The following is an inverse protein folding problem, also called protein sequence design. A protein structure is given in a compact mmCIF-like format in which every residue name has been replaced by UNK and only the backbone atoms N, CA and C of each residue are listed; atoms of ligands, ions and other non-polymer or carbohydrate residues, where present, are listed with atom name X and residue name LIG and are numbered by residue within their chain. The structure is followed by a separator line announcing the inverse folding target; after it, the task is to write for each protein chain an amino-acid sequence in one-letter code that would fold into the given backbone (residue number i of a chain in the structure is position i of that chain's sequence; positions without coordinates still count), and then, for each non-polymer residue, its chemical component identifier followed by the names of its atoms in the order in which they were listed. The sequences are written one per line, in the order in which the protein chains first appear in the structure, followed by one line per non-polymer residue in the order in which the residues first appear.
data_IF_838225817000
#
_entry.id   IF_838225817000
#
_cell.length_a   1.000
_cell.length_b   1.000
_cell.length_c   1.000
_cell.angle_alpha   90.00
_cell.angle_beta   90.00
_cell.angle_gamma   90.00
#
_symmetry.space_group_name_H-M   'P 1'
#
loop_
_entity.id
_entity.type
_entity.pdbx_description
1 polymer ?
#
# COMPACT_ATOMS: atom_id res chain seq x y z
N UNK A 1 -11.85 -17.60 10.52
CA UNK A 1 -11.62 -16.37 10.98
C UNK A 1 -11.68 -15.19 10.01
N UNK A 2 -12.03 -14.49 10.34
CA UNK A 2 -12.78 -12.98 9.28
C UNK A 2 -11.61 -11.90 9.27
N UNK A 3 -11.09 -12.35 7.26
CA UNK A 3 -10.52 -11.17 7.36
C UNK A 3 -10.53 -10.10 6.77
N UNK A 4 -10.72 -8.66 7.27
CA UNK A 4 -11.30 -7.95 7.31
C UNK A 4 -10.80 -6.97 5.62
N UNK A 5 -11.79 -6.74 5.06
CA UNK A 5 -10.97 -6.27 3.75
C UNK A 5 -10.97 -4.53 4.05
N UNK A 6 -9.88 -4.15 3.14
CA UNK A 6 -9.68 -2.82 3.16
C UNK A 6 -10.18 -1.66 1.90
N UNK A 7 -10.60 -0.89 1.51
CA UNK A 7 -11.33 -0.99 0.15
C UNK A 7 -10.73 1.15 0.37
N UNK A 8 -9.59 1.29 -0.58
CA UNK A 8 -9.90 3.12 -0.61
C UNK A 8 -9.04 3.36 -1.80
N UNK A 9 -9.02 4.53 -1.75
CA UNK A 9 -8.33 5.82 -3.36
C UNK A 9 -7.13 6.15 -2.54
N UNK A 10 -5.88 6.24 -3.47
CA UNK A 10 -4.68 6.56 -2.79
C UNK A 10 -4.21 7.13 -4.46
N UNK A 11 -3.79 8.30 -4.15
CA UNK A 11 -2.68 8.56 -5.07
C UNK A 11 -0.99 8.03 -4.94
N UNK A 12 -0.64 7.99 -6.53
CA UNK A 12 0.91 7.10 -6.22
C UNK A 12 1.55 7.62 -6.01
N UNK A 13 2.44 7.45 -5.27
CA UNK A 13 3.63 8.41 -4.98
C UNK A 13 5.06 8.04 -5.25
N UNK A 14 5.87 9.10 -5.90
CA UNK A 14 7.23 8.67 -6.22
C UNK A 14 8.03 8.26 -4.86
N UNK A 15 8.56 7.28 -4.91
CA UNK A 15 9.58 7.24 -3.81
C UNK A 15 10.86 7.74 -3.56
N UNK A 16 11.34 8.57 -2.84
CA UNK A 16 12.59 9.38 -3.12
C UNK A 16 14.00 8.46 -2.34
N UNK A 17 13.78 7.17 -1.96
CA UNK A 17 14.68 6.11 -2.30
C UNK A 17 14.24 4.92 -2.78
N UNK A 18 15.59 5.10 -3.65
CA UNK A 18 15.59 4.07 -4.41
C UNK A 18 15.32 4.44 -5.95
N UNK A 19 15.59 3.84 -7.22
CA UNK A 19 15.33 3.85 -8.16
C UNK A 19 14.21 3.79 -8.99
N UNK A 20 13.10 4.66 -8.72
CA UNK A 20 11.72 4.34 -9.98
C UNK A 20 10.86 3.87 -9.33
N UNK A 21 11.11 4.09 -7.78
CA UNK A 21 10.27 3.33 -6.96
C UNK A 21 9.03 4.33 -6.91
N UNK A 22 7.63 3.35 -6.10
CA UNK A 22 6.53 4.03 -6.38
C UNK A 22 5.60 3.08 -4.84
N UNK A 23 4.81 3.85 -4.08
CA UNK A 23 4.38 3.44 -3.28
C UNK A 23 2.61 3.98 -2.96
N UNK A 24 1.87 3.93 -2.61
CA UNK A 24 0.47 4.54 -2.38
C UNK A 24 0.49 4.00 -0.07
N UNK A 25 0.04 5.27 -0.08
CA UNK A 25 -0.33 5.04 1.25
C UNK A 25 -1.33 4.24 1.78
N UNK A 26 -1.36 3.24 2.93
CA UNK A 26 -2.04 2.35 3.43
C UNK A 26 -2.86 3.74 4.78
N UNK A 27 -4.02 3.95 4.91
CA UNK A 27 -4.37 4.73 5.77
C UNK A 27 -5.22 4.77 6.95
N UNK A 28 -4.93 3.42 7.32
CA UNK A 28 -4.95 3.23 9.18
C UNK A 28 -3.43 2.46 9.41
N UNK A 29 -3.94 2.70 10.90
CA UNK A 29 -2.75 2.50 11.70
C UNK A 29 -2.83 0.93 11.98
N UNK A 30 -1.94 0.25 11.12
CA UNK A 30 -1.60 -0.86 10.82
C UNK A 30 -1.09 -1.57 12.13
N UNK A 31 -0.69 -1.45 12.82
CA UNK A 31 -0.42 -1.85 14.58
C UNK A 31 -1.78 -2.30 15.42
N UNK A 32 -2.34 -1.06 15.09
CA UNK A 32 -4.04 -1.24 15.79
C UNK A 32 -4.83 -2.11 15.00
N UNK A 33 -4.84 -1.86 13.60
CA UNK A 33 -5.34 -3.24 12.68
C UNK A 33 -4.91 -4.48 12.49
N UNK A 34 -3.52 -4.88 12.79
CA UNK A 34 -3.30 -6.04 12.47
C UNK A 34 -2.44 -6.61 13.42
N UNK A 35 -2.09 -5.37 15.02
CA UNK A 35 -1.12 -5.91 15.94
C UNK A 35 0.12 -6.62 15.84
N UNK A 36 0.72 -5.92 14.23
CA UNK A 36 2.44 -6.01 13.79
C UNK A 36 2.52 -4.47 13.30
N UNK A 37 3.66 -4.49 13.18
CA UNK A 37 4.26 -3.20 12.45
C UNK A 37 4.57 -3.69 11.05
N UNK A 38 4.44 -4.84 10.52
CA UNK A 38 4.29 -5.13 9.23
C UNK A 38 3.28 -6.35 8.76
N UNK A 39 2.66 -6.25 7.66
CA UNK A 39 1.93 -7.09 7.54
C UNK A 39 1.70 -7.86 5.78
N UNK A 40 2.05 -8.87 5.33
CA UNK A 40 1.66 -9.60 4.35
C UNK A 40 0.26 -9.15 3.63
N UNK A 41 -0.18 -8.64 2.68
CA UNK A 41 -1.12 -8.83 1.86
C UNK A 41 -1.52 -9.45 0.98
N UNK A 42 -2.83 -9.26 0.34
CA UNK A 42 -3.30 -9.14 -1.20
C UNK A 42 -3.58 -8.51 -1.29
N UNK A 43 -3.69 -7.63 -2.16
CA UNK A 43 -3.96 -6.27 -2.84
C UNK A 43 -4.39 -6.21 -4.06
N UNK A 44 -5.15 -5.45 -4.67
CA UNK A 44 -5.63 -5.03 -6.04
C UNK A 44 -5.62 -3.70 -6.01
N UNK A 45 -4.92 -3.16 -7.17
CA UNK A 45 -4.55 -1.48 -7.98
C UNK A 45 -5.87 -1.51 -9.00
N UNK A 46 -6.46 -0.95 -8.93
CA UNK A 46 -7.22 -0.61 -9.94
C UNK A 46 -7.70 -2.14 -10.53
N UNK A 47 -8.20 -3.17 -9.82
CA UNK A 47 -8.28 -4.77 -10.03
C UNK A 47 -6.86 -5.43 -10.05
N UNK A 48 -5.84 -5.39 -10.23
CA UNK A 48 -4.78 -5.43 -10.71
C UNK A 48 -4.54 -6.43 -9.69
N UNK A 49 -4.01 -7.69 -9.15
CA UNK A 49 -3.89 -8.46 -8.42
C UNK A 49 -2.55 -8.20 -7.92
N UNK A 50 -2.08 -8.08 -6.33
CA UNK A 50 -0.70 -7.65 -5.78
C UNK A 50 -0.34 -9.04 -4.85
N UNK A 51 0.41 -9.23 -4.58
CA UNK A 51 0.97 -9.48 -3.15
C UNK A 51 2.66 -9.19 -2.73
N UNK A 52 1.50 -8.46 -1.63
CA UNK A 52 2.89 -7.44 -0.93
C UNK A 52 3.09 -7.29 0.24
N UNK A 53 3.53 -6.32 1.01
CA UNK A 53 3.44 -6.32 2.62
C UNK A 53 2.68 -4.32 2.57
N UNK A 54 2.79 -4.46 3.53
CA UNK A 54 2.38 -3.18 4.49
C UNK A 54 3.81 -2.76 5.12
N UNK A 55 4.31 -1.64 4.88
CA UNK A 55 5.33 -2.15 5.57
C UNK A 55 5.96 -0.45 6.34
N UNK A 56 6.32 -0.17 7.51
CA UNK A 56 7.08 1.52 7.76
C UNK A 56 8.81 1.95 7.16
N UNK A 57 8.70 2.58 6.23
CA UNK A 57 9.71 3.23 5.89
C UNK A 57 10.45 4.30 6.26
N UNK A 58 9.91 4.37 7.53
CA UNK A 58 10.80 5.94 8.32
C UNK A 58 9.65 6.95 7.79
N UNK A 59 8.54 7.25 7.31
CA UNK A 59 7.49 7.79 7.15
C UNK A 59 6.77 8.11 7.82
N UNK A 60 6.39 9.99 7.96
CA UNK A 60 5.66 10.50 8.80
C UNK A 60 4.49 10.71 8.54
N UNK A 61 3.30 10.85 9.12
CA UNK A 61 2.29 11.63 8.83
C UNK A 61 2.70 12.76 9.34
N UNK A 62 1.49 13.61 9.12
CA UNK A 62 1.45 15.50 9.42
C UNK A 62 1.65 15.31 10.79
N UNK A 63 0.72 14.45 11.60
CA UNK A 63 0.53 14.95 12.99
C UNK A 63 1.87 14.34 13.66
N UNK A 64 2.94 13.09 12.78
CA UNK A 64 3.73 12.65 13.53
C UNK A 64 3.71 10.91 14.06
N UNK A 65 2.82 10.52 13.21
CA UNK A 65 2.22 9.09 13.81
C UNK A 65 3.07 8.50 12.06
N UNK A 66 2.96 6.95 12.02
CA UNK A 66 3.63 6.00 11.36
C UNK A 66 2.92 6.39 10.23
N UNK A 67 3.48 6.88 9.14
CA UNK A 67 2.99 6.54 7.65
C UNK A 67 3.20 4.98 7.14
N UNK A 68 2.23 4.14 7.08
CA UNK A 68 2.59 2.99 6.35
C UNK A 68 1.86 2.62 5.03
N UNK A 69 2.88 2.27 4.15
CA UNK A 69 3.08 2.26 2.99
C UNK A 69 2.83 0.71 2.32
N UNK A 70 2.63 0.56 1.03
CA UNK A 70 2.69 -0.37 0.17
C UNK A 70 3.44 -0.12 -1.08
N UNK A 71 4.52 -0.84 -1.52
CA UNK A 71 4.53 -0.58 -2.74
C UNK A 71 4.08 -1.13 -3.99
N UNK A 72 4.15 -0.33 -5.03
CA UNK A 72 3.40 -0.28 -6.47
C UNK A 72 4.45 -0.95 -7.34
N UNK A 73 4.41 -2.27 -7.69
CA UNK A 73 5.65 -2.04 -9.03
C UNK A 73 5.47 -1.51 -10.31
N UNK A 74 6.60 -1.38 -11.09
CA UNK A 74 6.47 -0.45 -12.40
C UNK A 74 5.41 -1.67 -13.04
N UNK A 75 5.39 -2.86 -13.25
CA UNK A 75 4.62 -3.56 -13.74
C UNK A 75 3.25 -3.89 -13.92
N UNK A 76 2.71 -3.63 -12.31
CA UNK A 76 1.65 -3.10 -12.31
C UNK A 76 1.10 -2.42 -12.85
N UNK A 77 1.51 -1.02 -12.21
CA UNK A 77 1.30 0.47 -12.95
C UNK A 77 1.25 0.74 -14.53
N UNK A 78 2.51 -0.18 -15.29
CA UNK A 78 1.80 -0.47 -16.55
C UNK A 78 0.69 -0.81 -16.82
N UNK A 79 0.74 -2.10 -16.55
CA UNK A 79 -0.73 -2.67 -16.97
C UNK A 79 -2.02 -1.81 -16.51
N UNK A 80 -1.62 -1.36 -15.64
CA UNK A 80 -2.85 -0.29 -15.01
C UNK A 80 -3.31 1.29 -15.92
N UNK A 81 -1.77 1.10 -16.66
CA UNK A 81 -2.07 2.66 -17.34
C UNK A 81 -1.66 3.44 -16.14
N UNK A 82 -1.49 3.56 -15.17
CA UNK A 82 -1.32 4.57 -13.62
C UNK A 82 0.32 4.83 -14.20
N UNK A 83 0.77 5.97 -12.86
CA UNK A 83 1.62 6.17 -13.32
C UNK A 83 1.96 7.24 -11.77
N UNK A 84 3.05 7.66 -11.14
CA UNK A 84 2.82 8.95 -9.54
C UNK A 84 1.93 10.00 -10.00
N UNK A 85 1.45 10.30 -9.35
CA UNK A 85 0.55 11.44 -9.28
C UNK A 85 -1.01 10.94 -9.71
N UNK A 86 -1.40 9.60 -10.54
CA UNK A 86 -2.73 8.98 -10.93
C UNK A 86 -3.13 8.69 -9.42
N UNK A 87 -4.57 8.84 -9.10
CA UNK A 87 -5.13 8.36 -7.93
C UNK A 87 -6.05 6.68 -8.94
N UNK A 88 -5.76 5.64 -7.54
CA UNK A 88 -6.29 4.25 -8.20
C UNK A 88 -6.69 4.07 -6.79
N UNK A 89 -7.73 2.73 -7.13
CA UNK A 89 -8.72 2.20 -6.47
C UNK A 89 -7.75 0.86 -5.51
N UNK A 90 -7.68 0.90 -4.59
CA UNK A 90 -7.27 -0.25 -3.74
C UNK A 90 -7.91 -0.93 -2.85
N UNK A 91 -8.26 -2.42 -2.97
CA UNK A 91 -8.34 -3.35 -1.98
C UNK A 91 -7.18 -3.79 -1.37
N UNK A 92 -7.69 -4.61 0.34
CA UNK A 92 -6.27 -5.00 1.09
C UNK A 92 -7.28 -6.02 1.83
N UNK A 93 -6.52 -6.93 1.87
CA UNK A 93 -6.69 -8.22 2.94
C UNK A 93 -5.34 -8.69 3.24
N UNK A 94 -5.68 -9.15 4.51
CA UNK A 94 -4.05 -9.67 5.44
C UNK A 94 -4.09 -10.65 4.35
N UNK A 95 -2.99 -10.88 4.30
CA UNK A 95 -2.43 -12.58 3.66
C UNK A 95 -1.83 -13.73 4.88
N UNK A 96 -2.11 -14.94 4.97
CA UNK A 96 -1.93 -15.98 6.18
C UNK A 96 -0.92 -16.37 5.20
N UNK A 97 -0.05 -16.62 6.16
CA UNK A 97 1.85 -17.12 6.09
C UNK A 97 2.68 -15.83 5.18
#
# INVERSE_FOLDING_TARGET
MNKKLYEYDAIIQLSEVGKGGAYVVFPYDVRAEFGKGRVKVHAAFDGEPYDGSIVNMGIKNPDGSVCYILGILKDIRKKIGKQPGDIIHITVTEREN
#
